data_IF_736023063120
#
_entry.id   IF_736023063120
#
_cell.length_a   1.000
_cell.length_b   1.000
_cell.length_c   1.000
_cell.angle_alpha   90.00
_cell.angle_beta   90.00
_cell.angle_gamma   90.00
#
_symmetry.space_group_name_H-M   'P 1'
#
loop_
_entity.id
_entity.type
_entity.pdbx_description
1 polymer ?
#
# COMPACT_ATOMS: atom_id res chain seq x y z
N UNK A 1 -14.76 -15.32 1.24
CA UNK A 1 -15.02 -14.13 0.73
C UNK A 1 -13.69 -13.92 -0.10
N UNK A 2 -13.58 -13.86 -1.19
CA UNK A 2 -12.03 -14.43 -2.35
C UNK A 2 -11.38 -12.53 -2.05
N UNK A 3 -10.98 -12.40 -1.02
CA UNK A 3 -10.03 -10.93 -1.22
C UNK A 3 -9.45 -10.78 -2.86
N UNK A 4 -9.37 -9.67 -3.08
CA UNK A 4 -9.25 -9.16 -4.79
C UNK A 4 -7.91 -8.98 -4.08
N UNK A 5 -7.05 -9.99 -4.76
CA UNK A 5 -5.77 -9.79 -5.15
C UNK A 5 -5.28 -8.25 -6.23
N UNK A 6 -4.10 -7.55 -5.62
CA UNK A 6 -3.83 -6.43 -6.49
C UNK A 6 -3.24 -6.74 -7.81
N UNK A 7 -3.07 -6.32 -8.75
CA UNK A 7 -2.43 -6.89 -10.06
C UNK A 7 -0.75 -6.54 -9.58
N UNK A 8 0.01 -6.72 -9.85
CA UNK A 8 1.36 -6.84 -10.21
C UNK A 8 2.13 -6.94 -11.42
N UNK A 9 3.44 -6.61 -11.60
CA UNK A 9 4.30 -6.70 -12.54
C UNK A 9 5.71 -6.80 -11.97
N UNK A 10 6.57 -7.46 -13.37
CA UNK A 10 7.88 -7.23 -12.38
C UNK A 10 9.01 -6.51 -13.52
N UNK A 11 9.64 -5.33 -12.85
CA UNK A 11 10.54 -5.00 -13.29
C UNK A 11 11.90 -4.98 -12.69
N UNK A 12 13.14 -5.25 -13.75
CA UNK A 12 14.19 -5.57 -13.14
C UNK A 12 14.84 -6.76 -12.36
N UNK A 13 13.39 -7.80 -12.22
CA UNK A 13 13.50 -8.62 -11.25
C UNK A 13 12.59 -8.56 -9.98
N UNK A 14 12.56 -7.57 -10.14
CA UNK A 14 11.58 -6.79 -8.64
C UNK A 14 9.97 -6.92 -9.04
N UNK A 15 9.28 -6.96 -7.90
CA UNK A 15 8.09 -7.47 -8.10
C UNK A 15 6.96 -5.72 -7.66
N UNK A 16 6.28 -5.05 -8.44
CA UNK A 16 5.78 -4.01 -8.49
C UNK A 16 4.43 -4.22 -8.04
N UNK A 17 3.47 -3.31 -7.54
CA UNK A 17 2.08 -2.87 -7.57
C UNK A 17 2.05 -1.64 -7.33
N UNK A 18 0.79 -1.19 -7.73
CA UNK A 18 -0.08 -0.11 -7.03
C UNK A 18 -0.57 0.13 -5.71
N UNK A 19 0.67 1.14 -5.24
CA UNK A 19 0.09 1.41 -3.84
C UNK A 19 -1.30 1.89 -3.18
N UNK A 20 -2.37 1.09 -2.58
CA UNK A 20 -3.73 1.13 -2.32
C UNK A 20 -4.11 1.99 -1.49
N UNK A 21 -2.98 2.85 -1.28
CA UNK A 21 -3.63 4.38 -0.40
C UNK A 21 -3.50 5.22 -1.71
N UNK A 22 -2.09 5.57 -2.50
CA UNK A 22 -1.91 6.88 -3.22
C UNK A 22 -1.76 6.82 -4.93
N UNK A 23 -1.76 5.52 -5.32
CA UNK A 23 -1.82 4.55 -6.30
C UNK A 23 -0.41 4.88 -7.28
N UNK A 24 0.89 5.40 -6.53
CA UNK A 24 2.10 5.16 -6.96
C UNK A 24 2.47 3.67 -7.25
N UNK A 25 2.97 3.84 -8.28
CA UNK A 25 3.90 2.32 -7.93
C UNK A 25 5.24 2.24 -7.01
N UNK A 26 5.15 1.12 -6.28
CA UNK A 26 5.59 0.87 -5.22
C UNK A 26 6.47 -0.74 -5.18
N UNK A 27 7.38 -1.52 -4.89
CA UNK A 27 7.94 -2.29 -4.60
C UNK A 27 7.51 -3.41 -3.58
N UNK A 28 6.96 -4.72 -3.87
CA UNK A 28 6.29 -5.47 -2.98
C UNK A 28 6.62 -5.79 -1.17
N UNK A 29 6.13 -5.84 -0.56
CA UNK A 29 6.61 -5.74 0.91
C UNK A 29 7.58 -4.59 1.27
N UNK A 30 7.44 -3.41 0.57
CA UNK A 30 8.09 -1.96 0.93
C UNK A 30 7.19 -0.73 1.58
N UNK A 31 7.82 0.15 1.48
CA UNK A 31 7.50 1.57 1.71
C UNK A 31 6.95 2.10 0.74
N UNK A 32 5.82 2.60 0.70
CA UNK A 32 5.32 3.78 -0.82
C UNK A 32 6.14 5.26 -0.66
N UNK A 33 6.97 5.14 -0.91
CA UNK A 33 7.81 6.81 -0.37
C UNK A 33 6.84 7.63 -0.75
N UNK A 34 5.61 7.91 -1.66
CA UNK A 34 4.76 9.56 -1.63
C UNK A 34 3.84 9.05 -0.41
N UNK A 35 3.67 8.14 0.68
CA UNK A 35 2.55 8.51 1.43
C UNK A 35 2.91 7.48 2.63
N UNK A 36 4.13 7.04 2.39
CA UNK A 36 5.03 5.97 3.93
C UNK A 36 3.71 5.45 4.21
N UNK A 37 2.67 4.00 3.61
CA UNK A 37 2.04 3.17 3.43
C UNK A 37 3.41 2.01 3.38
N UNK A 38 3.34 1.07 4.30
CA UNK A 38 3.37 0.32 4.50
C UNK A 38 2.75 -0.84 3.73
N UNK A 39 3.32 -1.51 2.15
CA UNK A 39 2.52 -2.51 2.15
C UNK A 39 2.51 -4.01 2.26
N UNK A 40 2.01 -4.95 2.36
CA UNK A 40 1.69 -6.35 3.00
C UNK A 40 1.74 -7.48 1.38
N UNK A 41 2.50 -6.89 0.44
CA UNK A 41 2.18 -7.14 -0.79
C UNK A 41 1.50 -6.80 -1.80
N UNK A 42 0.83 -8.05 -2.13
CA UNK A 42 -0.77 -8.15 -3.20
C UNK A 42 -2.31 -8.09 -2.36
N UNK A 43 -2.08 -8.71 -1.40
CA UNK A 43 -3.27 -9.05 0.11
C UNK A 43 -2.73 -7.77 0.89
N UNK A 44 -3.72 -6.19 0.70
CA UNK A 44 -3.64 -5.66 2.16
C UNK A 44 -3.93 -6.58 3.26
N UNK A 45 -3.19 -6.17 4.51
CA UNK A 45 -3.51 -7.19 5.77
C UNK A 45 -3.62 -5.96 7.08
N UNK A 46 -4.89 -5.62 7.50
CA UNK A 46 -4.61 -4.53 7.95
C UNK A 46 -4.13 -4.55 9.98
N UNK A 47 -3.49 -3.73 10.48
CA UNK A 47 -3.37 -3.64 11.76
C UNK A 47 -1.79 -4.61 11.61
N UNK A 48 -1.06 -4.47 10.46
CA UNK A 48 0.26 -4.65 10.60
C UNK A 48 1.45 -4.07 11.01
N UNK A 49 2.27 -3.63 9.84
CA UNK A 49 3.12 -3.05 10.08
C UNK A 49 2.66 -1.28 10.35
N UNK A 50 1.10 -1.35 9.89
CA UNK A 50 0.87 0.43 9.88
C UNK A 50 0.03 0.30 11.09
N UNK A 51 0.14 1.83 12.10
CA UNK A 51 -0.91 1.59 12.70
C UNK A 51 -2.74 2.20 12.77
N UNK A 52 -3.24 2.58 11.69
CA UNK A 52 -3.67 2.33 11.21
C UNK A 52 -4.35 1.62 9.70
N UNK A 53 -6.11 1.44 9.94
CA UNK A 53 -6.44 0.56 8.46
C UNK A 53 -6.30 1.24 7.22
N UNK A 54 -5.84 0.62 6.18
CA UNK A 54 -6.26 1.02 4.65
C UNK A 54 -7.14 2.13 4.69
N UNK A 55 -8.24 2.22 4.82
CA UNK A 55 -9.60 3.03 4.89
C UNK A 55 -9.13 4.04 5.86
N UNK A 56 -8.55 4.24 6.83
CA UNK A 56 -8.32 5.42 7.53
C UNK A 56 -6.39 6.41 6.89
N UNK A 57 -6.09 5.58 6.39
CA UNK A 57 -4.88 5.49 5.64
C UNK A 57 -4.92 6.43 4.41
N UNK A 58 -6.11 5.91 3.66
CA UNK A 58 -6.94 6.91 2.49
C UNK A 58 -7.60 8.15 2.67
N UNK A 59 -8.23 8.30 3.95
CA UNK A 59 -8.70 9.22 4.22
C UNK A 59 -7.91 10.08 4.98
N UNK A 60 -6.63 10.05 5.79
CA UNK A 60 -5.93 10.61 5.82
C UNK A 60 -5.03 11.09 4.60
N UNK A 61 -4.84 10.50 3.80
CA UNK A 61 -3.72 10.76 2.52
C UNK A 61 -4.51 11.79 2.01
N UNK A 62 -6.33 11.94 1.70
CA UNK A 62 -7.04 12.75 1.16
C UNK A 62 -7.33 14.15 1.51
N UNK A 63 -6.92 13.99 3.30
CA UNK A 63 -6.91 15.47 3.86
C UNK A 63 -5.42 16.06 4.20
N UNK A 64 -4.44 15.25 3.78
CA UNK A 64 -3.64 15.77 3.78
C UNK A 64 -2.57 15.73 5.09
N UNK A 65 -3.14 14.63 5.66
CA UNK A 65 -2.22 14.33 7.07
C UNK A 65 -1.20 13.09 7.31
N UNK A 66 -0.73 12.81 8.33
CA UNK A 66 0.23 11.98 7.90
C UNK A 66 -0.27 10.37 8.48
N UNK A 67 0.23 9.49 7.50
CA UNK A 67 0.12 8.22 8.16
C UNK A 67 0.48 7.44 9.20
N UNK A 68 0.62 7.00 9.59
CA UNK A 68 1.26 6.57 11.12
C UNK A 68 0.80 5.08 11.11
#
# INVERSE_FOLDING_TARGET
>A
MTEKLQKTWVVDGYVWLRCPVCGHDVMDYDICDTCKWQNTGPVNIDGGPNRMTLAEAKIAFAEGRPII
#
